data_IF_568717586425
#
_entry.id   IF_568717586425
#
_cell.length_a   1.000
_cell.length_b   1.000
_cell.length_c   1.000
_cell.angle_alpha   90.00
_cell.angle_beta   90.00
_cell.angle_gamma   90.00
#
_symmetry.space_group_name_H-M   'P 1'
#
loop_
_entity.id
_entity.type
_entity.pdbx_description
1 polymer ?
#
# COMPACT_ATOMS: atom_id res chain seq x y z
N UNK A 1 -13.59 -26.33 -11.07
CA UNK A 1 -12.86 -25.46 -10.62
C UNK A 1 -11.50 -25.70 -10.89
N UNK A 2 -10.51 -26.72 -10.53
CA UNK A 2 -9.35 -26.63 -11.30
C UNK A 2 -9.18 -26.68 -12.90
N UNK A 3 -10.07 -26.81 -13.45
CA UNK A 3 -9.83 -26.04 -15.11
C UNK A 3 -9.93 -24.93 -15.73
N UNK A 4 -10.81 -24.13 -14.42
CA UNK A 4 -11.10 -22.80 -14.52
C UNK A 4 -10.08 -22.08 -14.03
N UNK A 5 -9.42 -22.47 -13.20
CA UNK A 5 -8.07 -21.84 -12.26
C UNK A 5 -6.75 -21.87 -13.53
N UNK A 6 -6.77 -22.78 -14.33
CA UNK A 6 -5.77 -23.34 -15.04
C UNK A 6 -6.19 -22.22 -16.13
N UNK A 7 -6.84 -22.04 -16.72
CA UNK A 7 -7.22 -21.15 -17.62
C UNK A 7 -7.06 -19.88 -17.38
N UNK A 8 -7.68 -19.30 -16.32
CA UNK A 8 -6.83 -17.82 -15.70
C UNK A 8 -5.51 -17.65 -15.85
N UNK A 9 -4.55 -18.57 -14.98
CA UNK A 9 -3.38 -18.66 -14.82
C UNK A 9 -2.71 -18.81 -16.11
N UNK A 10 -2.89 -19.27 -17.25
CA UNK A 10 -2.42 -19.29 -18.42
C UNK A 10 -2.58 -18.16 -19.25
N UNK A 11 -3.75 -17.27 -19.18
CA UNK A 11 -4.26 -16.07 -19.80
C UNK A 11 -3.78 -15.08 -18.84
N UNK A 12 -3.44 -15.27 -17.70
CA UNK A 12 -2.97 -14.15 -16.96
C UNK A 12 -1.44 -14.16 -17.32
N UNK A 13 -0.88 -15.07 -17.43
CA UNK A 13 0.45 -15.68 -18.11
C UNK A 13 0.75 -15.56 -19.59
N UNK A 14 0.04 -15.27 -20.57
CA UNK A 14 0.13 -14.77 -22.05
C UNK A 14 -0.17 -13.64 -21.80
N UNK A 15 -1.21 -12.55 -20.90
CA UNK A 15 -1.18 -11.32 -21.12
C UNK A 15 0.11 -10.61 -20.21
N UNK A 16 1.12 -11.07 -19.49
CA UNK A 16 2.32 -10.72 -19.45
C UNK A 16 2.98 -10.14 -20.26
N UNK A 17 3.06 -10.70 -21.20
CA UNK A 17 3.92 -10.31 -22.47
C UNK A 17 4.95 -9.38 -21.97
N UNK A 18 5.87 -9.30 -20.59
CA UNK A 18 6.63 -8.66 -20.59
C UNK A 18 8.11 -9.24 -20.84
N UNK A 19 8.81 -8.72 -21.33
CA UNK A 19 10.38 -8.57 -21.53
C UNK A 19 11.27 -8.98 -20.42
N UNK A 20 12.07 -9.76 -19.95
CA UNK A 20 12.65 -10.36 -18.43
C UNK A 20 13.63 -8.99 -18.16
N UNK A 21 14.08 -8.02 -19.07
CA UNK A 21 14.36 -6.25 -18.81
C UNK A 21 13.27 -5.95 -18.04
N UNK A 22 12.32 -5.91 -18.72
CA UNK A 22 11.23 -5.12 -18.27
C UNK A 22 10.46 -5.15 -17.08
N UNK A 23 10.42 -6.29 -16.87
CA UNK A 23 10.29 -7.01 -15.42
C UNK A 23 10.80 -6.82 -14.18
N UNK A 24 12.48 -6.81 -14.26
CA UNK A 24 13.75 -6.24 -13.52
C UNK A 24 13.41 -5.31 -13.36
N UNK A 25 13.43 -3.97 -14.24
CA UNK A 25 13.06 -2.64 -14.07
C UNK A 25 12.15 -2.23 -13.63
N UNK A 26 10.78 -2.62 -13.76
CA UNK A 26 9.41 -2.60 -12.80
C UNK A 26 9.37 -3.21 -11.72
N UNK A 27 10.09 -4.45 -11.47
CA UNK A 27 10.49 -4.32 -9.87
C UNK A 27 11.03 -3.81 -9.16
N UNK A 28 12.27 -3.05 -9.66
CA UNK A 28 13.15 -2.36 -9.16
C UNK A 28 12.50 -1.05 -8.71
N UNK A 29 12.13 -0.36 -9.53
CA UNK A 29 11.16 0.97 -9.70
C UNK A 29 9.85 1.03 -8.83
N UNK A 30 9.50 -0.39 -8.15
CA UNK A 30 7.98 -0.67 -7.32
C UNK A 30 9.11 -0.77 -6.18
N UNK A 31 10.01 -1.18 -6.15
CA UNK A 31 11.26 -1.15 -4.22
C UNK A 31 11.44 0.58 -4.06
N UNK A 32 11.86 1.11 -5.14
CA UNK A 32 12.50 2.49 -4.68
C UNK A 32 11.71 3.12 -3.88
N UNK A 33 10.73 3.36 -3.97
CA UNK A 33 9.83 3.85 -3.13
C UNK A 33 9.56 3.64 -1.61
N UNK A 34 9.29 2.33 -1.32
CA UNK A 34 9.82 1.74 0.02
C UNK A 34 11.12 2.13 0.81
N UNK A 35 12.07 1.82 0.34
CA UNK A 35 13.60 2.07 0.70
C UNK A 35 13.92 4.12 0.43
N UNK A 36 13.27 4.45 -0.54
CA UNK A 36 13.17 6.10 -0.46
C UNK A 36 13.26 6.69 0.98
N UNK A 37 14.73 7.36 0.77
CA UNK A 37 14.90 8.15 2.46
C UNK A 37 13.98 8.87 2.67
N UNK A 38 12.74 9.20 3.86
CA UNK A 38 11.68 10.11 3.49
C UNK A 38 12.79 11.17 3.91
N UNK A 39 12.55 12.35 3.08
CA UNK A 39 12.55 14.16 3.56
C UNK A 39 12.18 14.33 4.92
N UNK A 40 13.27 15.24 6.05
CA UNK A 40 13.33 15.44 7.08
C UNK A 40 12.20 16.65 6.73
N UNK A 41 10.59 16.82 6.48
CA UNK A 41 10.26 17.87 5.63
C UNK A 41 9.61 19.08 6.42
N UNK A 42 10.16 18.80 7.86
CA UNK A 42 9.91 19.65 9.19
C UNK A 42 11.02 19.61 10.16
N UNK A 43 11.15 21.16 10.14
CA UNK A 43 12.39 21.28 11.28
C UNK A 43 11.12 21.28 12.45
N UNK A 44 11.99 20.64 13.54
CA UNK A 44 11.05 20.65 14.82
C UNK A 44 11.41 21.98 15.52
N UNK A 45 10.76 22.41 16.14
CA UNK A 45 10.56 23.88 17.28
C UNK A 45 11.72 23.67 17.82
N UNK A 46 12.81 24.90 17.91
CA UNK A 46 14.38 24.31 19.04
C UNK A 46 13.70 24.80 20.31
N UNK A 47 12.76 25.58 20.62
CA UNK A 47 12.29 25.85 21.83
C UNK A 47 12.62 24.99 23.17
N UNK A 48 13.44 25.58 24.35
CA UNK A 48 14.04 25.07 25.25
C UNK A 48 12.59 23.14 25.58
N UNK A 49 11.83 24.17 26.22
CA UNK A 49 10.79 23.65 26.35
C UNK A 49 10.01 21.87 25.41
N UNK A 50 10.02 22.59 24.39
CA UNK A 50 9.91 21.58 22.90
C UNK A 50 11.18 20.80 22.86
N UNK A 51 12.47 21.22 22.52
CA UNK A 51 13.44 20.18 22.84
C UNK A 51 13.07 19.43 23.85
N UNK A 52 13.16 19.85 25.46
CA UNK A 52 12.48 18.77 26.63
C UNK A 52 11.54 18.12 26.69
N UNK A 53 10.52 18.30 25.94
CA UNK A 53 9.03 17.35 25.53
C UNK A 53 9.38 16.67 24.35
N UNK A 54 10.63 16.42 23.32
CA UNK A 54 10.78 15.85 22.34
C UNK A 54 11.49 14.79 23.26
N UNK A 55 12.18 14.88 24.66
CA UNK A 55 12.61 13.89 24.97
C UNK A 55 12.16 12.94 25.81
N UNK A 56 11.12 13.41 26.20
CA UNK A 56 10.23 12.53 26.67
C UNK A 56 9.31 11.89 26.32
N UNK A 57 8.71 12.50 24.99
CA UNK A 57 8.05 11.81 24.04
C UNK A 57 8.87 10.63 23.38
N UNK A 58 10.26 10.63 23.42
CA UNK A 58 11.12 9.69 22.75
C UNK A 58 11.57 8.77 23.80
N UNK A 59 11.39 9.37 24.95
CA UNK A 59 11.90 8.47 25.96
C UNK A 59 11.13 7.03 26.42
N UNK A 60 11.42 5.64 26.49
CA UNK A 60 11.39 4.91 26.47
C UNK A 60 10.66 4.36 27.69
N UNK A 61 10.90 5.34 28.93
CA UNK A 61 9.99 4.73 29.91
C UNK A 61 8.95 5.37 29.46
N UNK A 62 8.50 6.78 28.86
CA UNK A 62 7.13 7.24 28.20
C UNK A 62 6.45 6.50 27.65
N UNK A 63 7.01 5.72 26.67
CA UNK A 63 6.35 4.98 25.13
C UNK A 63 5.96 3.53 26.24
N UNK A 64 6.74 2.98 27.13
CA UNK A 64 5.67 2.16 27.36
C UNK A 64 4.87 2.13 28.91
N UNK A 65 4.85 3.53 29.53
CA UNK A 65 3.81 3.41 30.09
C UNK A 65 2.69 3.99 29.94
N UNK A 66 2.58 5.07 28.20
CA UNK A 66 1.53 5.10 27.09
C UNK A 66 1.05 3.54 26.80
N UNK A 67 2.07 2.91 26.55
CA UNK A 67 1.15 1.77 25.94
C UNK A 67 0.81 0.63 26.83
N UNK A 68 1.26 0.77 28.12
CA UNK A 68 0.64 -0.06 29.49
C UNK A 68 -0.69 0.76 29.47
N UNK A 69 -0.90 2.07 29.39
CA UNK A 69 -2.11 2.43 29.49
C UNK A 69 -3.39 2.29 28.51
N UNK A 70 -2.67 2.13 27.29
CA UNK A 70 -3.75 1.68 26.43
C UNK A 70 -4.11 0.57 26.33
N UNK A 71 -3.35 -0.42 26.96
CA UNK A 71 -3.60 -1.77 26.95
C UNK A 71 -4.72 -2.55 28.29
N UNK A 72 -4.32 -1.90 29.17
CA UNK A 72 -5.05 -1.98 30.61
C UNK A 72 -6.52 -1.29 30.05
N UNK A 73 -6.65 0.05 29.42
CA UNK A 73 -7.68 0.32 28.66
C UNK A 73 -8.73 -0.53 27.99
N UNK A 74 -7.86 -1.25 27.31
CA UNK A 74 -8.40 -2.10 26.37
C UNK A 74 -8.68 -3.61 27.26
N UNK A 75 -7.92 -4.53 28.64
CA UNK A 75 -8.39 -5.45 29.15
C UNK A 75 -9.77 -4.86 29.73
N UNK A 76 -10.31 -3.41 30.21
CA UNK A 76 -11.33 -3.37 31.11
C UNK A 76 -11.93 -2.85 29.77
N UNK A 77 -12.25 -2.67 28.41
CA UNK A 77 -13.24 -2.75 27.83
C UNK A 77 -13.72 -4.23 27.75
N UNK A 78 -12.61 -5.23 27.90
CA UNK A 78 -13.00 -7.01 27.85
C UNK A 78 -13.81 -7.23 28.89
N UNK A 79 -13.98 -6.37 29.86
CA UNK A 79 -14.75 -6.64 31.21
C UNK A 79 -15.89 -5.95 30.98
N UNK A 80 -16.43 -5.74 30.20
CA UNK A 80 -17.68 -4.96 30.26
C UNK A 80 -18.70 -5.81 29.89
N UNK A 81 -19.73 -5.88 30.73
CA UNK A 81 -20.93 -6.84 29.72
C UNK A 81 -22.03 -6.64 30.60
N UNK A 82 -23.04 -6.41 29.89
CA UNK A 82 -24.68 -5.91 29.85
C UNK A 82 -25.44 -5.97 31.90
N UNK A 83 -24.99 -7.21 32.33
CA UNK A 83 -25.18 -7.12 33.80
C UNK A 83 -24.40 -6.42 34.48
N UNK A 84 -23.80 -5.21 34.90
CA UNK A 84 -23.32 -4.72 35.29
C UNK A 84 -23.65 -4.28 36.70
N UNK A 85 -22.98 -4.16 37.77
CA UNK A 85 -23.53 -3.41 39.26
C UNK A 85 -23.07 -2.23 38.45
N UNK A 86 -24.02 -1.51 38.90
CA UNK A 86 -24.40 0.55 39.04
C UNK A 86 -22.35 1.04 39.62
N UNK A 87 -22.29 -0.01 41.14
CA UNK A 87 -20.38 0.56 40.98
C UNK A 87 -19.84 0.58 39.95
N UNK A 88 -19.88 -0.60 39.47
CA UNK A 88 -19.04 -1.33 38.44
C UNK A 88 -18.89 -0.50 37.26
N UNK A 89 -20.30 -0.07 36.81
CA UNK A 89 -20.52 1.29 35.29
C UNK A 89 -19.87 2.65 36.11
N UNK A 90 -19.86 2.76 37.36
CA UNK A 90 -19.29 4.20 37.73
C UNK A 90 -17.48 4.53 37.60
N UNK A 91 -16.94 2.85 38.21
CA UNK A 91 -15.63 2.49 38.17
C UNK A 91 -15.36 2.52 36.84
N UNK A 92 -16.02 2.14 35.80
CA UNK A 92 -15.93 2.01 34.20
C UNK A 92 -15.70 3.46 33.69
N UNK A 93 -16.41 4.19 34.28
CA UNK A 93 -16.76 5.99 33.84
C UNK A 93 -15.24 6.58 34.13
N UNK A 94 -15.52 6.92 35.62
CA UNK A 94 -13.74 7.10 36.19
C UNK A 94 -12.57 6.81 35.32
N UNK A 95 -12.59 5.55 34.89
CA UNK A 95 -11.39 4.79 34.36
C UNK A 95 -11.17 5.37 33.25
N UNK A 96 -12.72 5.28 32.05
CA UNK A 96 -12.46 6.27 30.96
C UNK A 96 -11.67 7.67 30.60
N UNK A 97 -12.81 8.30 31.87
CA UNK A 97 -11.96 9.60 31.34
C UNK A 97 -10.54 9.70 31.92
N UNK A 98 -9.87 9.23 32.76
CA UNK A 98 -8.24 8.69 33.08
C UNK A 98 -7.38 8.57 31.93
N UNK A 99 -7.92 7.51 31.43
CA UNK A 99 -7.09 7.16 29.79
C UNK A 99 -7.75 8.42 28.71
N UNK A 100 -8.57 8.90 28.88
CA UNK A 100 -8.74 9.71 27.91
C UNK A 100 -7.90 11.08 28.03
N UNK A 101 -7.47 11.30 29.45
CA UNK A 101 -6.48 12.79 29.80
C UNK A 101 -5.69 12.37 29.46
N UNK A 102 -4.71 10.88 29.57
CA UNK A 102 -3.91 10.33 29.54
C UNK A 102 -3.33 11.22 27.76
N UNK A 103 -4.33 9.97 26.98
CA UNK A 103 -4.10 10.19 25.23
C UNK A 103 -4.19 11.86 25.54
N UNK A 104 -4.82 12.79 25.56
CA UNK A 104 -4.68 14.18 25.74
C UNK A 104 -3.44 14.32 25.81
N UNK A 105 -2.92 14.45 27.09
CA UNK A 105 -1.56 14.35 27.72
C UNK A 105 -0.75 14.04 26.50
N UNK A 106 -0.41 12.61 26.16
CA UNK A 106 0.24 12.23 24.75
C UNK A 106 -0.02 13.07 23.76
N UNK A 107 -0.50 13.20 22.87
CA UNK A 107 -1.00 14.28 21.83
C UNK A 107 -0.41 15.69 22.24
N UNK A 108 -0.81 16.31 23.00
CA UNK A 108 0.12 17.78 23.66
C UNK A 108 1.48 17.58 23.81
N UNK A 109 2.06 16.44 24.31
CA UNK A 109 3.65 16.54 24.59
C UNK A 109 3.66 16.49 22.98
N UNK A 110 3.14 15.53 22.30
CA UNK A 110 3.73 15.49 20.70
C UNK A 110 3.66 16.27 20.03
N UNK A 111 2.83 17.41 20.27
CA UNK A 111 2.34 18.74 19.36
C UNK A 111 3.33 19.95 19.42
N UNK A 112 3.43 20.04 20.89
CA UNK A 112 4.19 21.00 21.52
C UNK A 112 5.71 20.54 21.36
N UNK A 113 6.25 19.34 21.27
CA UNK A 113 7.25 18.63 20.99
C UNK A 113 7.88 18.83 19.29
N UNK A 114 7.05 18.74 18.87
CA UNK A 114 7.72 18.37 16.65
C UNK A 114 6.56 19.54 15.88
N UNK A 115 5.62 20.09 16.87
CA UNK A 115 5.00 21.46 16.21
C UNK A 115 3.65 20.80 15.54
N UNK A 116 2.67 21.02 15.09
CA UNK A 116 1.07 20.74 14.63
C UNK A 116 1.48 20.29 13.11
N UNK A 117 2.17 20.46 12.71
CA UNK A 117 2.41 19.93 11.49
C UNK A 117 2.54 18.27 11.69
N UNK A 118 3.36 17.62 12.47
CA UNK A 118 3.73 16.40 13.06
C UNK A 118 2.64 15.40 13.10
N UNK A 119 1.43 16.15 13.09
CA UNK A 119 -0.03 15.52 12.71
C UNK A 119 -0.41 15.04 11.61
N UNK A 120 -0.38 15.67 10.76
CA UNK A 120 -0.36 15.31 9.27
C UNK A 120 0.40 14.49 8.66
N UNK A 121 2.00 14.43 9.18
CA UNK A 121 2.88 13.70 8.66
C UNK A 121 3.05 12.23 9.23
N UNK A 122 2.45 11.72 10.43
CA UNK A 122 2.26 11.26 11.01
C UNK A 122 1.08 10.44 10.88
N UNK A 123 0.75 9.35 10.28
CA UNK A 123 -0.69 9.15 10.27
C UNK A 123 -0.95 8.58 11.31
N UNK A 124 -0.28 8.23 12.42
CA UNK A 124 -0.48 7.51 13.61
C UNK A 124 -1.17 8.37 14.55
N UNK A 125 -0.38 9.36 14.64
CA UNK A 125 -0.63 10.98 15.27
C UNK A 125 -2.03 11.02 14.82
N UNK A 126 -2.23 11.19 13.70
CA UNK A 126 -3.71 11.87 13.02
C UNK A 126 -4.51 11.50 13.69
N UNK A 127 -4.69 9.88 13.61
CA UNK A 127 -5.22 8.65 14.26
C UNK A 127 -5.83 9.33 15.66
N UNK A 128 -4.80 8.74 16.49
CA UNK A 128 -4.76 9.17 17.89
C UNK A 128 -5.76 10.93 18.33
N UNK A 129 -5.72 12.04 17.19
CA UNK A 129 -6.13 13.21 17.44
C UNK A 129 -7.79 13.25 16.78
N UNK A 130 -8.03 12.03 15.74
CA UNK A 130 -9.18 11.77 15.61
C UNK A 130 -10.13 10.87 16.79
N UNK A 131 -9.68 9.74 17.49
CA UNK A 131 -10.16 8.85 18.46
C UNK A 131 -10.07 10.38 19.28
N UNK A 132 -9.08 11.21 20.22
CA UNK A 132 -9.39 12.26 21.23
C UNK A 132 -10.75 12.74 20.82
N UNK A 133 -10.37 13.42 19.44
CA UNK A 133 -11.90 14.42 18.70
C UNK A 133 -13.01 13.68 19.68
N UNK A 134 -13.66 12.70 18.70
CA UNK A 134 -14.53 11.84 18.65
C UNK A 134 -15.18 11.97 20.48
N UNK A 135 -13.89 10.93 21.18
CA UNK A 135 -14.59 10.96 22.49
C UNK A 135 -14.90 12.41 23.22
N UNK A 136 -13.89 12.91 22.56
CA UNK A 136 -14.67 14.95 23.13
C UNK A 136 -16.12 14.79 23.07
N UNK A 137 -16.40 14.58 21.68
CA UNK A 137 -17.34 15.50 21.08
C UNK A 137 -18.75 14.61 21.73
N UNK A 138 -18.66 12.98 22.54
CA UNK A 138 -19.36 12.11 23.23
C UNK A 138 -19.32 13.17 24.62
N UNK A 139 -18.63 13.84 25.38
CA UNK A 139 -18.57 14.07 26.46
C UNK A 139 -19.58 15.42 26.40
N UNK A 140 -19.14 16.36 25.34
CA UNK A 140 -20.16 17.68 25.49
C UNK A 140 -21.49 17.41 24.80
N UNK A 141 -21.32 16.49 23.97
CA UNK A 141 -22.82 15.92 23.59
C UNK A 141 -23.73 15.32 24.23
N UNK A 142 -25.06 16.04 24.70
CA UNK A 142 -25.58 14.65 25.01
C UNK A 142 -26.77 14.58 24.42
N UNK A 143 -26.75 14.23 23.10
CA UNK A 143 -27.76 14.04 21.90
C UNK A 143 -27.78 12.26 21.50
N UNK A 144 -28.87 11.29 21.81
CA UNK A 144 -28.42 10.25 21.66
C UNK A 144 -28.00 9.29 20.65
N UNK A 145 -27.82 9.91 19.30
CA UNK A 145 -27.35 9.66 17.94
C UNK A 145 -26.00 9.88 18.19
N UNK A 146 -25.41 11.29 18.75
CA UNK A 146 -23.70 11.79 18.99
C UNK A 146 -23.14 10.97 19.80
N UNK A 147 -23.80 9.73 21.06
CA UNK A 147 -23.40 9.20 22.05
C UNK A 147 -23.26 7.83 21.49
N UNK A 148 -24.45 7.60 20.80
CA UNK A 148 -23.91 6.15 20.36
C UNK A 148 -22.48 6.47 19.24
N UNK A 149 -22.50 7.03 18.63
CA UNK A 149 -21.55 7.25 17.86
C UNK A 149 -19.86 7.83 18.17
N UNK A 150 -19.94 8.29 19.75
CA UNK A 150 -18.79 8.41 20.18
C UNK A 150 -18.33 7.34 21.40
N UNK A 151 -19.41 6.18 21.72
CA UNK A 151 -19.10 5.18 22.12
C UNK A 151 -18.30 4.54 20.75
N UNK A 152 -18.53 4.50 19.21
CA UNK A 152 -17.53 3.59 18.75
C UNK A 152 -16.04 4.01 18.74
N UNK A 153 -15.70 5.03 19.19
CA UNK A 153 -14.54 6.18 19.47
C UNK A 153 -13.93 5.70 20.14
N UNK A 154 -14.74 4.83 21.07
CA UNK A 154 -14.28 4.21 22.45
C UNK A 154 -13.24 2.91 21.61
N UNK A 155 -13.67 2.16 21.09
CA UNK A 155 -13.38 0.84 20.51
C UNK A 155 -12.29 0.95 19.32
N UNK A 156 -12.20 2.29 18.42
CA UNK A 156 -10.78 2.69 17.58
C UNK A 156 -9.78 2.39 18.76
N UNK A 157 -9.78 2.77 19.54
CA UNK A 157 -8.36 2.99 20.98
C UNK A 157 -7.94 1.46 20.74
N UNK A 158 -8.67 0.86 20.92
CA UNK A 158 -8.02 -0.89 20.42
C UNK A 158 -7.48 -1.01 19.30
N UNK A 159 -7.31 -0.43 18.41
CA UNK A 159 -6.62 -0.03 16.77
C UNK A 159 -5.36 0.69 17.47
N UNK A 160 -5.20 1.26 18.40
CA UNK A 160 -4.00 2.04 18.87
C UNK A 160 -3.01 0.49 19.37
N UNK A 161 -3.73 -0.63 19.94
CA UNK A 161 -2.42 -1.44 20.18
C UNK A 161 -1.75 -2.08 19.24
N UNK A 162 -3.13 -2.78 17.93
CA UNK A 162 -2.59 -2.79 16.51
C UNK A 162 -0.84 -2.30 16.54
N UNK A 163 -1.19 -0.66 16.51
CA UNK A 163 0.27 -0.52 16.13
C UNK A 163 1.66 -0.66 16.85
N UNK A 164 1.39 -0.85 18.09
CA UNK A 164 2.62 -1.47 18.85
C UNK A 164 3.19 -2.41 19.00
N UNK A 165 2.17 -3.60 17.98
CA UNK A 165 2.47 -4.88 17.72
C UNK A 165 2.92 -5.02 15.86
N UNK A 166 4.52 -4.73 16.53
CA UNK A 166 5.28 -4.82 15.26
C UNK A 166 4.72 -5.45 14.18
N UNK A 167 4.51 -6.63 14.00
CA UNK A 167 4.08 -7.86 12.87
C UNK A 167 2.92 -7.02 12.35
N UNK A 168 1.86 -6.74 13.35
CA UNK A 168 0.38 -6.09 12.82
C UNK A 168 0.42 -5.15 12.25
N UNK A 169 1.36 -4.06 13.09
CA UNK A 169 1.52 -2.51 12.11
C UNK A 169 1.73 -2.64 10.91
N UNK A 170 3.17 -3.75 10.89
CA UNK A 170 3.48 -4.06 9.32
C UNK A 170 2.44 -4.52 8.32
N UNK A 171 1.44 -5.47 8.85
CA UNK A 171 0.48 -5.80 8.03
C UNK A 171 -0.64 -5.10 7.70
N UNK A 172 -1.07 -4.14 8.65
CA UNK A 172 -2.11 -3.18 8.84
C UNK A 172 -1.50 -2.00 7.42
N UNK A 173 0.33 -1.04 7.46
CA UNK A 173 0.55 -0.59 6.67
C UNK A 173 0.47 -1.15 5.02
N UNK A 174 0.98 -2.24 4.94
CA UNK A 174 0.77 -2.82 3.60
C UNK A 174 -0.90 -3.19 3.25
N UNK A 175 -1.78 -3.44 4.12
CA UNK A 175 -3.08 -3.49 3.41
C UNK A 175 -3.97 -2.20 3.29
N UNK A 176 -3.07 -1.09 3.97
CA UNK A 176 -3.15 0.50 3.20
C UNK A 176 -2.78 0.76 2.25
N UNK A 177 -1.57 0.34 2.07
CA UNK A 177 -1.22 0.48 0.62
C UNK A 177 -1.28 -0.16 -0.47
N UNK A 178 -1.86 -1.51 -0.61
CA UNK A 178 -1.94 -1.94 -1.12
C UNK A 178 -3.61 -1.43 -1.90
N UNK A 179 -4.59 -1.02 -0.44
CA UNK A 179 -6.32 -0.49 -1.20
C UNK A 179 -6.41 0.50 -2.04
N UNK A 180 -5.50 1.91 -2.52
CA UNK A 180 -5.41 1.82 -3.95
C UNK A 180 -5.19 0.63 -5.56
N UNK A 181 -4.84 0.25 -5.43
CA UNK A 181 -4.59 -0.34 -6.51
C UNK A 181 -5.74 -1.36 -7.13
N UNK A 182 -6.36 -2.14 -5.76
CA UNK A 182 -7.62 -2.77 -5.53
C UNK A 182 -9.10 -1.48 -5.66
N UNK A 183 -9.11 -0.39 -5.86
CA UNK A 183 -10.06 0.38 -5.95
C UNK A 183 -10.54 0.45 -7.36
N UNK A 184 -9.66 0.47 -8.12
CA UNK A 184 -10.45 0.15 -9.35
C UNK A 184 -11.41 -1.23 -10.32
N UNK A 185 -10.90 -2.23 -9.40
CA UNK A 185 -11.01 -3.52 -9.16
C UNK A 185 -12.63 -3.45 -8.37
N UNK A 186 -12.25 -2.91 -7.03
CA UNK A 186 -13.60 -2.67 -6.52
C UNK A 186 -14.76 -1.95 -7.24
N UNK A 187 -14.25 -0.87 -7.77
CA UNK A 187 -15.35 -0.09 -8.48
C UNK A 187 -16.04 -1.08 -9.60
N UNK A 188 -15.53 -1.57 -10.70
CA UNK A 188 -15.95 -2.54 -11.42
C UNK A 188 -17.08 -3.41 -10.62
N UNK A 189 -16.18 -4.25 -9.69
CA UNK A 189 -17.43 -4.93 -8.94
C UNK A 189 -18.40 -4.40 -8.89
N UNK A 190 -17.90 -3.41 -7.98
CA UNK A 190 -19.44 -2.76 -7.49
C UNK A 190 -20.46 -2.35 -9.07
N UNK A 191 -19.94 -1.86 -9.83
CA UNK A 191 -20.96 -1.47 -11.02
C UNK A 191 -21.71 -3.09 -11.50
N UNK A 192 -20.77 -4.14 -11.44
CA UNK A 192 -21.26 -5.42 -11.79
C UNK A 192 -22.68 -5.62 -10.97
N UNK A 193 -22.85 -5.44 -9.62
CA UNK A 193 -23.31 -5.54 -8.51
C UNK A 193 -24.40 -4.98 -8.43
N UNK A 194 -24.46 -3.69 -8.87
CA UNK A 194 -25.21 -2.72 -8.95
C UNK A 194 -26.47 -3.18 -10.39
N UNK A 195 -25.68 -3.49 -11.13
CA UNK A 195 -26.39 -3.97 -12.74
C UNK A 195 -27.78 -5.35 -11.72
N UNK A 196 -26.88 -6.70 -11.64
CA UNK A 196 -28.01 -7.44 -11.01
C UNK A 196 -29.06 -6.77 -10.11
N UNK A 197 -28.41 -5.87 -9.20
CA UNK A 197 -29.78 -5.48 -8.03
C UNK A 197 -30.83 -4.75 -8.66
N UNK A 198 -30.35 -4.12 -9.93
CA UNK A 198 -31.56 -3.42 -10.49
C UNK A 198 -32.17 -4.37 -11.19
N UNK A 199 -31.60 -5.15 -11.95
CA UNK A 199 -32.41 -6.45 -12.64
C UNK A 199 -33.29 -7.57 -11.67
N UNK A 200 -32.87 -7.39 -10.49
CA UNK A 200 -33.42 -7.89 -8.95
C UNK A 200 -34.69 -7.48 -9.20
N UNK A 201 -34.69 -5.94 -8.59
CA UNK A 201 -35.71 -4.88 -8.35
C UNK A 201 -36.65 -5.18 -9.27
N UNK A 202 -36.08 -4.84 -10.87
CA UNK A 202 -37.44 -5.37 -11.40
C UNK A 202 -37.95 -6.46 -11.68
N UNK A 203 -37.53 -7.50 -11.39
CA UNK A 203 -37.96 -8.75 -11.39
C UNK A 203 -38.87 -9.30 -10.41
N UNK A 204 -38.20 -8.72 -9.49
CA UNK A 204 -38.24 -9.62 -7.77
C UNK A 204 -38.79 -8.70 -6.70
N UNK A 205 -38.67 -7.88 -7.11
CA UNK A 205 -39.59 -6.65 -6.22
C UNK A 205 -40.55 -6.60 -5.56
N UNK A 206 -41.75 -7.39 -5.65
CA UNK A 206 -43.49 -7.83 -5.36
C UNK A 206 -43.30 -8.91 -4.97
N UNK A 207 -42.15 -10.11 -5.22
CA UNK A 207 -42.30 -11.28 -4.46
C UNK A 207 -42.19 -11.56 -3.91
N UNK A 208 -43.38 -12.13 -2.97
CA UNK A 208 -43.76 -13.03 -1.57
C UNK A 208 -42.61 -13.59 -0.85
N UNK A 209 -42.57 -13.19 -0.08
CA UNK A 209 -41.45 -14.02 1.16
C UNK A 209 -41.43 -15.27 1.25
N UNK A 210 -40.86 -15.98 1.45
CA UNK A 210 -40.01 -17.06 1.46
C UNK A 210 -39.13 -17.53 2.43
N UNK A 211 -38.55 -19.01 2.36
CA UNK A 211 -38.12 -19.61 3.04
C UNK A 211 -36.81 -18.40 3.68
N UNK A 212 -35.79 -18.39 2.64
CA UNK A 212 -34.67 -16.66 2.94
C UNK A 212 -35.15 -15.47 2.73
N UNK A 213 -35.88 -15.04 1.67
CA UNK A 213 -37.01 -14.21 1.31
C UNK A 213 -37.63 -13.67 1.82
N UNK A 214 -37.06 -12.68 2.82
CA UNK A 214 -38.11 -11.76 3.88
C UNK A 214 -37.62 -10.39 4.13
N UNK A 215 -38.22 -9.89 5.21
CA UNK A 215 -37.90 -8.31 5.89
C UNK A 215 -36.53 -8.39 5.37
N UNK A 216 -35.86 -8.84 5.70
CA UNK A 216 -34.43 -8.58 6.04
C UNK A 216 -33.46 -8.59 4.73
N UNK A 217 -33.85 -9.19 3.99
CA UNK A 217 -33.46 -10.07 2.65
C UNK A 217 -34.50 -10.31 1.19
N UNK A 218 -34.71 -9.06 0.93
CA UNK A 218 -35.40 -8.85 -0.34
C UNK A 218 -35.26 -8.10 -1.60
N UNK A 219 -35.79 -7.71 -2.69
CA UNK A 219 -35.95 -7.16 -3.89
C UNK A 219 -36.26 -5.88 -4.02
N UNK A 220 -37.35 -5.12 -3.22
CA UNK A 220 -38.17 -4.12 -2.59
C UNK A 220 -37.24 -2.80 -2.91
N UNK A 221 -36.36 -2.61 -2.66
CA UNK A 221 -35.53 -1.31 -2.38
C UNK A 221 -34.41 -1.74 -3.38
N UNK A 222 -33.63 -0.85 -4.03
CA UNK A 222 -32.34 -0.99 -4.48
C UNK A 222 -30.85 -1.02 -3.36
N UNK A 223 -31.10 -0.54 -2.42
CA UNK A 223 -30.47 -0.69 -0.95
C UNK A 223 -30.37 -2.47 -0.91
N UNK A 224 -31.55 -2.41 -0.09
CA UNK A 224 -31.83 -3.90 -0.04
C UNK A 224 -31.48 -5.13 -1.05
N UNK A 225 -31.77 -4.65 -2.22
CA UNK A 225 -31.20 -5.70 -3.08
C UNK A 225 -29.60 -5.75 -2.76
N UNK A 226 -28.72 -4.57 -3.31
CA UNK A 226 -27.82 -4.39 -3.07
C UNK A 226 -26.69 -5.09 -1.86
N UNK A 227 -27.50 -5.23 -0.37
CA UNK A 227 -27.62 -6.15 0.42
C UNK A 227 -27.40 -7.36 0.25
N UNK A 228 -28.52 -8.15 -0.28
CA UNK A 228 -28.52 -9.55 -0.17
C UNK A 228 -28.10 -10.12 -1.59
N UNK A 229 -27.54 -9.04 -2.80
CA UNK A 229 -26.57 -9.46 -3.44
C UNK A 229 -25.20 -9.53 -3.11
N UNK A 230 -24.86 -9.00 -2.28
CA UNK A 230 -23.69 -8.32 -1.37
C UNK A 230 -23.57 -10.19 -0.83
N UNK A 231 -24.46 -10.38 0.01
CA UNK A 231 -24.45 -11.81 1.03
C UNK A 231 -24.35 -12.89 0.15
N UNK A 232 -24.95 -12.47 -0.97
CA UNK A 232 -25.49 -13.49 -1.89
C UNK A 232 -23.68 -14.15 -2.52
N UNK A 233 -22.80 -12.83 -2.93
CA UNK A 233 -21.69 -12.85 -3.00
C UNK A 233 -20.96 -14.37 -2.15
N UNK A 234 -21.32 -13.39 -0.93
CA UNK A 234 -20.21 -14.72 0.24
C UNK A 234 -20.87 -15.45 0.32
N UNK A 235 -21.59 -16.30 -0.45
CA UNK A 235 -22.02 -18.07 -0.64
C UNK A 235 -23.44 -18.02 0.33
N UNK A 236 -23.83 -16.84 1.02
CA UNK A 236 -25.39 -17.12 1.74
C UNK A 236 -26.16 -17.50 1.15
N UNK A 237 -26.63 -18.95 1.74
CA UNK A 237 -27.89 -19.31 1.06
C UNK A 237 -28.93 -19.08 -0.23
N UNK A 238 -27.79 -18.33 -1.29
CA UNK A 238 -28.52 -18.17 -3.10
C UNK A 238 -29.33 -19.49 -3.38
N UNK A 239 -29.48 -20.46 -3.42
CA UNK A 239 -29.92 -21.45 -3.72
C UNK A 239 -31.60 -21.53 -3.30
N UNK A 240 -32.07 -21.07 -1.56
CA UNK A 240 -32.95 -20.99 -1.35
C UNK A 240 -33.45 -19.45 -1.72
N UNK A 241 -32.58 -18.24 -1.94
CA UNK A 241 -33.33 -17.20 -2.21
C UNK A 241 -33.91 -17.26 -3.71
N UNK A 242 -32.66 -18.62 -5.25
CA UNK A 242 -33.93 -18.61 -6.16
C UNK A 242 -34.63 -19.53 -5.71
N UNK A 243 -34.81 -19.93 -5.07
CA UNK A 243 -35.76 -20.95 -5.13
C UNK A 243 -37.84 -20.13 -4.80
N UNK A 244 -37.37 -19.40 -3.50
CA UNK A 244 -38.19 -18.31 -3.19
C UNK A 244 -38.56 -17.48 -4.02
N UNK A 245 -37.47 -16.82 -5.24
CA UNK A 245 -37.80 -16.02 -6.06
C UNK A 245 -38.68 -16.85 -7.43
N UNK A 246 -38.41 -17.95 -7.49
CA UNK A 246 -39.23 -19.04 -8.28
C UNK A 246 -40.69 -19.08 -8.15
N UNK A 247 -40.92 -18.66 -7.09
CA UNK A 247 -42.58 -19.10 -6.93
C UNK A 247 -43.65 -18.82 -7.81
N UNK A 248 -44.17 -19.57 -7.52
CA UNK A 248 -45.27 -19.96 -8.74
C UNK A 248 -46.81 -20.13 -8.03
N UNK A 249 -48.00 -19.63 -9.01
CA UNK A 249 -49.66 -20.22 -8.09
C UNK A 249 -49.75 -21.83 -8.10
N UNK A 250 -50.38 -22.33 -7.07
CA UNK A 250 -51.23 -21.83 -6.32
C UNK A 250 -50.58 -21.15 -4.70
N UNK A 251 -49.32 -20.52 -4.42
CA UNK A 251 -48.74 -20.03 -3.33
C UNK A 251 -48.21 -18.82 -3.48
N UNK A 252 -48.72 -18.18 -4.98
CA UNK A 252 -48.82 -16.89 -4.89
C UNK A 252 -49.91 -16.42 -5.66
N UNK A 253 -50.26 -14.54 -5.45
CA UNK A 253 -51.00 -14.40 -6.49
C UNK A 253 -50.45 -13.84 -7.79
N UNK A 254 -51.14 -13.78 -8.75
CA UNK A 254 -50.71 -13.50 -10.11
C UNK A 254 -51.16 -11.90 -10.37
N UNK A 255 -52.47 -11.04 -9.48
CA UNK A 255 -52.30 -9.57 -9.71
C UNK A 255 -53.25 -9.65 -8.16
N UNK A 256 -52.29 -8.93 -7.53
CA UNK A 256 -53.55 -8.23 -6.47
C UNK A 256 -54.81 -7.60 -6.76
N UNK A 257 -55.83 -8.08 -5.52
CA UNK A 257 -56.89 -7.46 -5.02
C UNK A 257 -56.98 -6.73 -4.07
N UNK A 258 -57.70 -5.84 -4.29
CA UNK A 258 -58.36 -4.86 -3.02
C UNK A 258 -58.17 -4.96 -1.60
N UNK A 259 -58.13 -6.73 -1.33
CA UNK A 259 -57.79 -7.11 0.14
C UNK A 259 -56.31 -7.79 -0.20
N UNK A 260 -55.20 -7.66 -0.97
CA UNK A 260 -54.10 -8.42 -1.10
C UNK A 260 -53.27 -7.81 0.32
N UNK A 261 -52.84 -8.82 1.64
CA UNK A 261 -52.05 -8.75 1.84
C UNK A 261 -50.74 -7.72 2.12
N UNK A 262 -49.95 -6.87 2.02
CA UNK A 262 -48.77 -6.08 2.39
C UNK A 262 -48.27 -5.54 0.83
N UNK A 263 -49.39 -4.83 0.33
CA UNK A 263 -48.92 -3.79 -1.05
C UNK A 263 -50.01 -3.00 -0.70
N UNK A 264 -49.59 -1.27 -0.11
CA UNK A 264 -49.97 -0.33 -0.09
C UNK A 264 -49.85 0.70 -1.33
N UNK A 265 -49.21 -0.33 -3.05
CA UNK A 265 -49.56 0.75 -3.82
C UNK A 265 -50.44 1.19 -4.95
N UNK A 266 -50.40 1.76 -5.66
CA UNK A 266 -51.69 2.46 -6.69
C UNK A 266 -51.69 1.56 -7.67
N UNK A 267 -50.56 0.89 -7.95
CA UNK A 267 -50.65 0.07 -9.42
C UNK A 267 -50.95 -1.37 -8.67
N UNK A 268 -52.32 -1.97 -9.28
CA UNK A 268 -52.87 -3.69 -8.63
C UNK A 268 -52.42 -4.19 -10.01
N UNK A 269 -51.30 -3.57 -10.87
CA UNK A 269 -51.18 -4.62 -12.30
C UNK A 269 -50.43 -5.36 -12.37
N UNK A 270 -50.09 -5.54 -10.57
CA UNK A 270 -48.78 -6.89 -10.89
C UNK A 270 -49.13 -7.43 -9.53
N UNK A 271 -48.75 -9.18 -9.37
CA UNK A 271 -48.81 -9.94 -8.53
C UNK A 271 -47.57 -10.05 -7.15
N UNK A 272 -47.68 -10.72 -6.07
CA UNK A 272 -46.51 -11.24 -5.50
C UNK A 272 -45.54 -12.54 -6.10
N UNK A 273 -46.04 -13.32 -7.21
CA UNK A 273 -45.68 -14.40 -7.86
C UNK A 273 -44.32 -13.89 -7.87
N UNK A 274 -43.13 -14.88 -8.31
CA UNK A 274 -41.52 -14.86 -8.55
C UNK A 274 -41.69 -15.30 -10.23
N UNK A 275 -40.34 -15.61 -10.49
CA UNK A 275 -40.41 -15.09 -11.78
C UNK A 275 -39.89 -17.05 -12.64
N UNK A 276 -40.23 -17.05 -13.84
CA UNK A 276 -39.72 -18.52 -14.03
C UNK A 276 -38.06 -18.36 -14.84
N UNK A 277 -38.05 -17.64 -14.44
CA UNK A 277 -36.43 -17.03 -15.22
C UNK A 277 -35.31 -16.80 -14.21
N UNK A 278 -36.02 -17.50 -12.53
CA UNK A 278 -35.23 -16.92 -11.30
C UNK A 278 -33.37 -17.74 -11.81
N UNK A 279 -34.13 -19.20 -12.12
CA UNK A 279 -32.66 -20.23 -11.85
C UNK A 279 -32.19 -19.65 -13.24
N UNK A 280 -32.35 -19.03 -14.06
CA UNK A 280 -31.17 -18.16 -15.37
C UNK A 280 -30.45 -17.00 -14.39
N UNK A 281 -31.27 -16.27 -14.08
CA UNK A 281 -31.28 -14.92 -13.08
C UNK A 281 -29.97 -15.66 -12.31
N UNK A 282 -30.06 -16.30 -11.47
CA UNK A 282 -29.26 -16.77 -10.07
C UNK A 282 -27.87 -17.64 -10.74
N UNK A 283 -28.27 -18.68 -11.56
CA UNK A 283 -27.30 -19.08 -12.10
C UNK A 283 -26.46 -18.30 -12.67
N UNK A 284 -26.69 -17.37 -13.71
CA UNK A 284 -25.74 -16.41 -14.27
C UNK A 284 -25.25 -15.76 -13.41
N UNK A 285 -26.11 -15.19 -12.21
CA UNK A 285 -25.30 -14.32 -11.27
C UNK A 285 -23.96 -14.81 -10.49
N UNK A 286 -24.38 -16.16 -10.25
CA UNK A 286 -23.16 -17.08 -9.59
C UNK A 286 -22.20 -17.73 -10.66
N UNK A 287 -22.41 -17.97 -11.63
CA UNK A 287 -21.06 -17.87 -12.99
C UNK A 287 -20.34 -16.77 -12.85
N UNK A 288 -20.91 -15.89 -12.80
CA UNK A 288 -20.30 -14.23 -13.77
C UNK A 288 -19.34 -14.12 -12.08
N UNK A 289 -19.83 -13.81 -10.66
CA UNK A 289 -19.50 -13.71 -8.99
C UNK A 289 -18.05 -14.66 -9.11
N UNK A 290 -18.40 -15.91 -9.05
CA UNK A 290 -17.43 -16.83 -8.75
C UNK A 290 -16.35 -16.74 -9.97
N UNK A 291 -16.39 -16.83 -10.84
CA UNK A 291 -15.49 -16.59 -11.72
C UNK A 291 -14.50 -15.19 -12.08
N UNK A 292 -15.31 -14.13 -11.46
CA UNK A 292 -14.68 -12.78 -11.40
C UNK A 292 -13.55 -13.14 -9.74
N UNK A 293 -14.70 -13.06 -8.65
CA UNK A 293 -13.92 -13.58 -7.84
C UNK A 293 -12.77 -14.54 -7.54
N UNK A 294 -12.87 -15.69 -8.54
CA UNK A 294 -11.88 -16.26 -9.12
C UNK A 294 -10.61 -15.67 -9.85
N UNK A 295 -10.63 -15.09 -10.39
CA UNK A 295 -9.92 -14.45 -10.90
C UNK A 295 -9.02 -13.51 -10.37
N UNK A 296 -10.00 -12.42 -9.53
CA UNK A 296 -9.05 -11.79 -8.48
C UNK A 296 -8.15 -12.45 -7.55
N UNK A 297 -8.66 -13.21 -7.10
CA UNK A 297 -7.78 -14.14 -5.71
C UNK A 297 -6.79 -14.70 -6.71
N UNK A 298 -6.44 -15.40 -7.45
CA UNK A 298 -5.60 -16.06 -8.60
C UNK A 298 -4.82 -14.87 -8.95
N UNK A 299 -5.38 -13.74 -9.64
CA UNK A 299 -4.37 -12.74 -9.95
C UNK A 299 -3.54 -12.16 -8.96
N UNK A 300 -3.95 -12.13 -7.54
CA UNK A 300 -3.37 -11.67 -6.49
C UNK A 300 -2.60 -12.74 -5.69
N UNK A 301 -2.43 -13.82 -5.82
CA UNK A 301 -1.73 -14.99 -5.43
C UNK A 301 -0.63 -14.83 -6.09
N UNK A 302 -0.82 -15.52 -7.51
CA UNK A 302 -0.12 -14.76 -8.82
C UNK A 302 1.31 -13.92 -8.31
N UNK A 303 0.68 -12.82 -8.68
CA UNK A 303 1.89 -11.57 -7.99
C UNK A 303 2.38 -11.68 -6.62
N UNK A 304 1.65 -12.00 -5.45
CA UNK A 304 2.54 -12.71 -4.68
C UNK A 304 2.92 -13.57 -4.46
N UNK A 305 3.19 -14.62 -5.07
CA UNK A 305 3.69 -15.79 -5.32
C UNK A 305 5.31 -15.66 -6.01
N UNK A 306 4.89 -14.94 -7.01
CA UNK A 306 5.98 -14.66 -8.16
C UNK A 306 6.69 -14.02 -6.77
N UNK A 307 6.69 -13.15 -6.18
CA UNK A 307 6.89 -11.88 -5.82
C UNK A 307 7.99 -12.62 -4.83
N UNK A 308 7.24 -13.59 -3.86
CA UNK A 308 7.91 -14.54 -2.88
C UNK A 308 8.92 -15.34 -3.38
N UNK A 309 9.13 -16.30 -4.64
CA UNK A 309 9.80 -16.67 -5.58
C UNK A 309 10.95 -15.90 -6.44
N UNK A 310 10.67 -15.08 -6.48
CA UNK A 310 11.57 -14.26 -6.47
C UNK A 310 12.63 -13.61 -5.80
N UNK A 311 12.45 -13.01 -4.36
CA UNK A 311 12.87 -13.14 -2.95
C UNK A 311 13.71 -14.25 -2.25
N UNK A 312 12.94 -15.56 -2.37
CA UNK A 312 13.67 -16.52 -1.78
C UNK A 312 14.76 -17.11 -3.34
N UNK A 313 14.47 -16.95 -4.56
CA UNK A 313 15.78 -17.43 -5.98
C UNK A 313 16.61 -16.60 -6.27
N UNK A 314 16.64 -15.21 -5.62
CA UNK A 314 18.08 -14.70 -5.51
C UNK A 314 19.24 -14.87 -4.22
N UNK A 315 19.85 -15.69 -4.97
CA UNK A 315 21.21 -15.59 -4.20
C UNK A 315 21.89 -14.00 -4.70
N UNK A 316 22.40 -13.66 -3.83
CA UNK A 316 23.26 -12.58 -3.50
C UNK A 316 23.96 -12.03 -4.91
N UNK A 317 23.80 -11.58 -6.24
CA UNK A 317 24.63 -11.36 -6.83
C UNK A 317 24.81 -10.29 -6.76
N UNK A 318 26.14 -9.73 -7.17
CA UNK A 318 26.90 -8.70 -7.03
C UNK A 318 27.07 -7.39 -8.06
N UNK A 319 26.49 -8.20 -9.31
CA UNK A 319 26.67 -7.60 -10.45
C UNK A 319 25.38 -6.73 -11.09
N UNK A 320 24.06 -7.41 -10.23
CA UNK A 320 22.34 -6.71 -10.23
C UNK A 320 21.90 -7.67 -11.34
N UNK A 321 22.90 -9.27 -12.13
CA UNK A 321 21.76 -9.52 -13.04
C UNK A 321 20.87 -10.42 -13.38
N UNK A 322 19.79 -10.51 -12.05
CA UNK A 322 19.11 -10.46 -12.08
C UNK A 322 17.95 -10.16 -11.46
N UNK A 323 18.11 -8.85 -10.74
CA UNK A 323 17.52 -7.89 -10.36
C UNK A 323 18.26 -7.47 -9.06
N UNK A 324 18.81 -6.62 -8.58
CA UNK A 324 18.96 -5.94 -6.98
C UNK A 324 17.40 -6.78 -5.99
N UNK A 325 18.16 -7.09 -5.12
CA UNK A 325 17.50 -7.84 -3.95
C UNK A 325 17.10 -6.20 -2.46
N UNK A 326 16.36 -6.85 -1.97
CA UNK A 326 15.65 -5.97 -1.02
C UNK A 326 16.35 -5.31 -0.09
N UNK A 327 17.86 -6.53 0.57
CA UNK A 327 18.91 -6.51 1.27
C UNK A 327 19.93 -5.24 0.63
N UNK A 328 20.02 -5.43 -0.98
CA UNK A 328 20.99 -4.67 -1.58
C UNK A 328 20.44 -3.03 -1.77
N UNK A 329 19.03 -3.09 -1.62
CA UNK A 329 18.61 -1.71 -1.71
C UNK A 329 18.42 -0.68 -0.20
N UNK A 330 17.79 -2.00 0.69
CA UNK A 330 18.03 -1.06 1.73
C UNK A 330 19.54 -0.44 2.02
N UNK A 331 20.64 -1.36 1.93
CA UNK A 331 21.74 -1.01 2.27
C UNK A 331 22.48 -0.08 1.23
N UNK A 332 21.66 0.67 0.33
CA UNK A 332 21.53 1.73 -0.54
C UNK A 332 21.06 3.11 -0.07
N UNK A 333 19.74 2.67 0.31
CA UNK A 333 19.15 3.49 1.10
C UNK A 333 20.14 3.97 2.45
N UNK A 334 20.46 3.19 2.96
CA UNK A 334 21.34 3.50 4.30
C UNK A 334 22.51 4.56 4.15
N UNK A 335 23.01 4.15 2.64
CA UNK A 335 24.25 4.85 2.73
C UNK A 335 23.88 6.39 2.19
N UNK A 336 22.65 6.31 1.18
CA UNK A 336 22.21 7.68 1.46
C UNK A 336 21.70 8.43 2.65
N UNK A 337 21.12 7.96 3.44
CA UNK A 337 21.14 8.26 4.67
C UNK A 337 22.30 9.36 5.66
N UNK A 338 23.04 8.35 5.62
CA UNK A 338 24.15 8.46 6.48
C UNK A 338 24.75 10.34 5.84
N UNK A 339 24.84 10.50 4.44
CA UNK A 339 25.13 11.07 3.14
C UNK A 339 24.08 12.74 3.24
N UNK A 340 23.23 12.20 3.53
CA UNK A 340 21.95 13.29 3.33
C UNK A 340 22.20 14.92 3.99
N UNK A 341 22.18 15.82 4.13
CA UNK A 341 21.88 16.68 4.81
C UNK A 341 21.02 16.89 5.87
N UNK A 342 21.01 17.55 7.01
CA UNK A 342 20.29 17.07 8.11
C UNK A 342 19.04 17.34 8.38
N UNK A 343 18.53 18.64 7.00
CA UNK A 343 17.19 19.00 6.92
C UNK A 343 16.62 18.09 6.00
N UNK A 344 17.37 16.95 5.45
CA UNK A 344 16.97 15.87 4.45
C UNK A 344 16.52 16.34 3.03
N UNK A 345 16.73 17.42 2.39
CA UNK A 345 16.88 17.84 1.65
C UNK A 345 17.72 17.53 0.21
N UNK A 346 18.54 16.72 0.42
CA UNK A 346 19.42 16.04 -0.53
C UNK A 346 20.68 15.72 -0.01
N UNK A 347 21.82 15.59 -0.85
CA UNK A 347 22.94 15.20 -0.71
C UNK A 347 24.16 17.05 -1.10
N UNK A 348 24.49 17.22 -0.25
CA UNK A 348 25.72 18.36 -0.40
C UNK A 348 26.48 17.81 -1.85
N UNK A 349 26.97 18.62 -2.64
CA UNK A 349 27.80 18.47 -4.09
C UNK A 349 29.09 18.39 -3.04
N UNK A 350 29.80 18.79 -1.89
CA UNK A 350 30.84 18.31 -1.65
C UNK A 350 30.90 16.52 -1.53
N UNK A 351 29.89 16.37 -1.00
CA UNK A 351 29.85 15.08 -0.31
C UNK A 351 29.23 13.68 -1.15
N UNK A 352 29.69 14.35 -2.64
CA UNK A 352 28.82 13.30 -3.98
C UNK A 352 29.91 12.43 -3.84
N UNK A 353 31.32 12.72 -4.13
CA UNK A 353 32.06 11.93 -4.10
C UNK A 353 32.83 10.70 -2.81
N UNK A 354 32.43 11.04 -1.90
CA UNK A 354 32.31 10.20 -0.83
C UNK A 354 30.81 9.09 -0.84
N UNK A 355 30.02 9.87 -1.48
CA UNK A 355 28.78 8.87 -1.18
C UNK A 355 28.82 7.41 -2.36
N UNK A 356 29.73 8.24 -3.65
CA UNK A 356 30.18 7.14 -4.51
C UNK A 356 30.95 6.61 -4.53
N UNK A 357 32.19 6.48 -3.22
CA UNK A 357 32.67 5.50 -3.00
C UNK A 357 32.44 4.49 -1.93
N UNK A 358 31.55 4.94 -1.26
CA UNK A 358 30.44 3.71 -0.53
C UNK A 358 29.43 3.24 -1.07
N UNK A 359 29.17 3.87 -1.87
CA UNK A 359 28.21 2.88 -2.66
C UNK A 359 28.52 1.47 -3.24
N UNK A 360 28.12 0.76 -3.15
CA UNK A 360 28.17 -1.28 -3.52
C UNK A 360 27.71 -0.85 -5.31
N UNK A 361 28.86 -1.75 -5.38
CA UNK A 361 28.50 -2.22 -7.12
C UNK A 361 27.14 -2.82 -7.56
N UNK A 362 27.10 -2.45 -8.31
CA UNK A 362 27.41 -2.04 -9.55
C UNK A 362 27.19 -0.48 -9.38
N UNK A 363 26.61 0.29 -8.73
CA UNK A 363 26.08 1.39 -8.67
C UNK A 363 27.44 2.38 -8.17
N UNK A 364 28.21 2.24 -7.23
CA UNK A 364 29.10 2.63 -6.89
C UNK A 364 30.74 2.03 -7.07
N UNK A 365 31.88 2.92 -6.81
CA UNK A 365 33.16 2.67 -7.17
C UNK A 365 33.80 1.41 -5.93
N UNK A 366 32.75 1.31 -5.29
CA UNK A 366 33.26 0.26 -3.81
C UNK A 366 34.51 -0.85 -4.43
N UNK A 367 35.58 -0.86 -3.81
CA UNK A 367 36.21 -1.88 -4.06
C UNK A 367 36.80 -2.15 -2.31
N UNK A 368 36.06 -3.55 -2.92
CA UNK A 368 36.53 -4.43 -1.53
C UNK A 368 37.89 -4.63 -1.07
N UNK A 369 38.18 -4.51 0.09
CA UNK A 369 39.70 -4.40 1.01
C UNK A 369 39.81 -5.95 0.93
N UNK A 370 40.88 -6.82 0.79
CA UNK A 370 40.73 -8.31 1.43
C UNK A 370 40.55 -8.46 2.82
N UNK A 371 41.30 -7.27 3.59
CA UNK A 371 41.26 -7.02 4.85
C UNK A 371 40.54 -6.08 5.93
N UNK A 372 39.78 -5.17 5.86
CA UNK A 372 38.97 -4.64 6.00
C UNK A 372 37.68 -4.94 7.21
N UNK A 373 38.14 -6.16 8.01
CA UNK A 373 37.59 -6.47 9.32
C UNK A 373 37.92 -6.23 10.36
N UNK A 374 38.70 -4.86 10.21
CA UNK A 374 38.99 -3.86 11.42
C UNK A 374 39.05 -2.36 11.38
N UNK A 375 38.62 -2.27 10.35
CA UNK A 375 37.96 -0.68 10.13
C UNK A 375 37.19 -0.08 10.55
N UNK A 376 36.49 0.58 11.79
CA UNK A 376 35.31 0.78 12.15
C UNK A 376 35.02 2.34 10.77
N UNK A 377 33.88 1.92 10.66
CA UNK A 377 33.08 3.11 9.74
C UNK A 377 33.08 4.42 10.06
N UNK A 378 33.73 5.71 9.65
CA UNK A 378 34.20 6.66 9.71
C UNK A 378 35.49 7.11 9.83
N UNK A 379 36.65 6.59 9.42
CA UNK A 379 37.83 6.93 9.15
C UNK A 379 38.39 8.05 8.44
N UNK A 380 38.06 8.71 8.09
CA UNK A 380 38.28 9.81 6.73
C UNK A 380 39.75 9.42 6.14
N UNK A 381 39.62 9.35 4.72
CA UNK A 381 40.93 8.73 3.81
C UNK A 381 41.81 10.00 4.14
N UNK A 382 43.04 9.93 4.88
CA UNK A 382 44.39 11.36 4.76
C UNK A 382 44.57 11.05 3.04
N UNK A 383 44.08 12.26 2.68
CA UNK A 383 44.42 12.63 1.23
C UNK A 383 46.29 13.49 1.72
N UNK A 384 47.10 12.41 1.10
CA UNK A 384 48.18 13.02 0.94
C UNK A 384 48.76 13.23 -0.25
N UNK A 385 48.84 14.17 -0.86
CA UNK A 385 49.37 15.46 -1.77
C UNK A 385 50.92 14.79 -1.90
N UNK A 386 51.27 13.48 -2.42
CA UNK A 386 52.65 12.85 -3.00
C UNK A 386 52.76 11.82 -4.00
N UNK A 387 53.70 12.58 -4.78
CA UNK A 387 54.00 11.48 -5.64
C UNK A 387 53.74 10.05 -6.21
N UNK A 388 53.27 9.60 -7.35
CA UNK A 388 53.48 8.68 -7.56
C UNK A 388 55.02 8.04 -7.49
N UNK A 389 55.53 7.59 -7.01
CA UNK A 389 57.01 7.37 -6.75
C UNK A 389 56.55 5.40 -6.33
N UNK A 390 57.55 4.79 -7.68
CA UNK A 390 57.17 2.99 -7.90
C UNK A 390 57.64 2.15 -6.38
N UNK A 391 56.88 1.06 -6.96
CA UNK A 391 57.59 -0.28 -6.46
C UNK A 391 57.95 -1.04 -8.10
N UNK A 392 58.37 -1.14 -9.06
CA UNK A 392 58.09 -1.93 -10.04
C UNK A 392 58.99 -3.07 -9.46
N UNK A 393 57.99 -3.76 -9.08
CA UNK A 393 58.66 -5.71 -9.24
C UNK A 393 57.24 -6.27 -8.63
N UNK A 394 56.57 -6.86 -9.79
CA UNK A 394 55.37 -7.44 -9.88
C UNK A 394 55.70 -8.21 -10.83
N UNK A 395 55.69 -9.14 -11.10
CA UNK A 395 55.56 -9.91 -12.62
C UNK A 395 53.89 -9.48 -13.55
N UNK A 396 54.48 -9.41 -14.85
CA UNK A 396 53.37 -8.48 -15.51
C UNK A 396 52.15 -10.21 -15.90
N UNK A 397 52.31 -10.87 -15.39
CA UNK A 397 51.81 -12.49 -15.39
C UNK A 397 49.99 -12.39 -14.88
N UNK A 398 49.80 -12.31 -13.83
CA UNK A 398 48.83 -12.09 -13.03
C UNK A 398 47.89 -10.84 -12.87
N UNK A 399 47.97 -10.27 -13.47
CA UNK A 399 47.03 -8.61 -13.94
C UNK A 399 45.77 -9.62 -15.14
N UNK A 400 45.24 -10.37 -14.88
CA UNK A 400 44.23 -10.77 -15.53
C UNK A 400 43.34 -9.20 -16.60
N UNK A 401 43.77 -9.62 -17.49
CA UNK A 401 42.64 -8.60 -18.62
C UNK A 401 41.86 -8.62 -18.39
N UNK A 402 40.76 -7.95 -17.75
CA UNK A 402 39.06 -7.63 -17.75
C UNK A 402 39.29 -6.91 -19.18
N UNK A 403 38.96 -7.44 -20.48
CA UNK A 403 39.12 -6.34 -21.57
C UNK A 403 37.41 -5.78 -21.79
N UNK A 404 36.97 -5.07 -21.33
CA UNK A 404 36.05 -4.15 -21.30
C UNK A 404 35.84 -3.85 -23.29
N UNK A 405 35.32 -4.15 -23.90
CA UNK A 405 34.52 -3.66 -25.03
C UNK A 405 34.14 -2.43 -25.44
N UNK A 406 35.03 -1.40 -25.92
CA UNK A 406 34.29 -0.16 -26.50
C UNK A 406 32.84 -0.12 -26.23
N UNK A 407 31.90 -1.18 -26.92
CA UNK A 407 30.19 -1.29 -26.59
C UNK A 407 29.77 -1.03 -25.24
N UNK A 408 30.26 -1.74 -24.40
CA UNK A 408 30.35 -2.02 -23.18
C UNK A 408 30.52 -1.28 -22.35
N UNK A 409 31.23 0.16 -22.77
CA UNK A 409 31.46 0.73 -22.06
C UNK A 409 30.81 2.34 -22.56
N UNK A 410 30.15 2.14 -23.62
CA UNK A 410 28.88 2.82 -23.66
C UNK A 410 27.79 2.66 -23.36
N UNK A 411 27.28 0.95 -23.37
CA UNK A 411 26.34 1.01 -22.39
C UNK A 411 26.15 1.04 -21.35
N UNK A 412 27.41 1.23 -20.39
CA UNK A 412 27.84 1.42 -18.70
C UNK A 412 27.38 2.59 -18.74
N UNK A 413 28.07 3.69 -20.06
CA UNK A 413 28.04 5.19 -19.78
C UNK A 413 26.55 5.41 -20.16
N UNK A 414 25.60 4.97 -20.50
CA UNK A 414 24.67 5.41 -20.61
C UNK A 414 23.65 4.60 -19.89
N UNK A 415 23.66 3.33 -19.06
CA UNK A 415 23.29 3.12 -18.07
C UNK A 415 23.49 4.01 -16.74
N UNK A 416 24.86 4.64 -16.40
CA UNK A 416 25.22 5.45 -15.51
C UNK A 416 24.74 6.65 -15.88
N UNK A 417 24.35 7.23 -16.90
CA UNK A 417 23.31 8.53 -17.61
C UNK A 417 22.04 8.63 -17.08
N UNK A 418 21.38 7.19 -17.78
CA UNK A 418 20.45 7.35 -17.33
C UNK A 418 19.51 7.03 -16.09
N UNK A 419 20.48 6.13 -15.45
CA UNK A 419 20.17 6.08 -13.71
C UNK A 419 20.19 7.84 -13.27
N UNK A 420 21.45 8.26 -13.72
CA UNK A 420 21.83 9.76 -13.04
C UNK A 420 20.30 10.72 -13.47
N UNK A 421 19.91 10.92 -14.66
CA UNK A 421 18.63 11.29 -15.26
C UNK A 421 17.90 11.17 -14.18
N UNK A 422 17.00 9.53 -14.22
CA UNK A 422 16.32 9.23 -13.61
C UNK A 422 16.07 9.16 -12.30
N UNK A 423 17.85 8.96 -11.80
CA UNK A 423 17.76 10.02 -9.94
C UNK A 423 17.54 11.10 -9.85
N UNK A 424 17.77 12.15 -11.08
CA UNK A 424 17.23 13.26 -11.07
C UNK A 424 15.93 13.83 -11.19
N UNK A 425 14.79 12.86 -12.07
CA UNK A 425 13.63 13.36 -12.08
C UNK A 425 13.31 12.32 -11.13
N UNK A 426 13.39 11.18 -10.64
CA UNK A 426 12.57 10.60 -9.79
C UNK A 426 12.74 11.35 -8.00
N UNK A 427 13.83 12.12 -7.67
CA UNK A 427 14.38 12.81 -6.97
C UNK A 427 13.82 14.23 -6.55
N UNK A 428 13.69 14.95 -7.66
CA UNK A 428 13.78 16.25 -7.69
C UNK A 428 12.18 16.36 -7.96
N UNK A 429 11.02 16.42 -7.25
CA UNK A 429 9.87 16.49 -7.00
C UNK A 429 9.22 17.59 -8.40
N UNK A 430 8.09 17.26 -8.50
CA UNK A 430 7.52 17.65 -9.96
C UNK A 430 7.17 19.35 -9.77
N UNK A 431 7.98 20.04 -9.94
CA UNK A 431 8.04 21.42 -9.32
C UNK A 431 8.93 22.14 -9.79
N UNK A 432 10.01 22.10 -11.08
CA UNK A 432 10.96 22.88 -11.46
C UNK A 432 10.72 22.52 -13.13
N UNK A 433 10.54 23.64 -13.72
CA UNK A 433 10.13 24.42 -14.81
C UNK A 433 11.74 24.93 -15.11
N UNK A 434 12.53 24.42 -15.14
CA UNK A 434 14.01 24.93 -15.49
C UNK A 434 14.76 24.19 -16.80
N UNK A 435 14.79 24.18 -17.58
CA UNK A 435 15.58 24.01 -18.59
C UNK A 435 16.04 22.96 -19.86
N UNK A 436 14.96 22.85 -20.60
CA UNK A 436 15.45 22.35 -22.05
C UNK A 436 17.21 22.56 -22.34
N UNK A 437 18.03 21.46 -22.47
CA UNK A 437 18.85 21.14 -23.73
C UNK A 437 19.62 19.87 -23.66
N UNK A 438 18.73 19.28 -23.95
CA UNK A 438 19.20 18.05 -24.25
C UNK A 438 18.75 17.15 -25.00
N UNK A 439 19.37 16.38 -26.31
CA UNK A 439 18.34 14.94 -26.83
C UNK A 439 17.84 14.42 -26.31
N UNK A 440 16.46 15.72 -27.01
CA UNK A 440 14.35 14.23 -26.32
C UNK A 440 14.57 13.23 -27.20
N UNK A 441 15.13 12.03 -26.83
CA UNK A 441 14.67 11.01 -27.84
C UNK A 441 13.14 10.08 -28.02
N UNK A 442 12.47 10.92 -27.69
CA UNK A 442 11.44 10.44 -27.46
C UNK A 442 10.68 10.89 -29.15
N UNK A 443 11.62 12.24 -29.38
CA UNK A 443 11.00 13.16 -30.57
C UNK A 443 11.83 12.09 -32.38
N UNK A 444 10.70 12.08 -33.00
CA UNK A 444 11.35 11.73 -34.23
C UNK A 444 12.75 12.24 -34.53
N UNK A 445 12.87 13.42 -34.38
CA UNK A 445 14.12 14.18 -35.35
C UNK A 445 15.41 14.02 -34.19
N UNK A 446 15.13 13.92 -32.80
CA UNK A 446 16.15 12.74 -32.09
C UNK A 446 16.77 11.73 -32.67
N UNK A 447 15.90 10.96 -33.17
CA UNK A 447 15.98 9.48 -33.45
C UNK A 447 16.79 9.69 -34.89
N UNK A 448 16.72 10.65 -35.59
CA UNK A 448 17.48 10.87 -36.93
C UNK A 448 18.54 11.42 -36.53
N UNK A 449 18.84 12.16 -36.21
CA UNK A 449 19.67 12.92 -35.06
C UNK A 449 21.51 11.93 -34.76
N UNK A 450 20.30 10.69 -34.37
CA UNK A 450 21.38 9.89 -33.42
C UNK A 450 21.99 9.00 -34.48
N UNK A 451 20.88 8.16 -35.56
CA UNK A 451 21.23 7.56 -36.64
C UNK A 451 22.05 8.42 -37.38
N UNK A 452 22.05 9.39 -37.87
CA UNK A 452 23.34 10.63 -38.75
C UNK A 452 24.37 10.39 -37.84
N UNK A 453 24.57 10.32 -36.62
CA UNK A 453 25.73 10.31 -35.98
C UNK A 453 26.60 8.91 -36.09
N UNK A 454 25.65 7.86 -35.66
CA UNK A 454 26.36 6.40 -35.77
C UNK A 454 27.01 6.19 -37.03
N UNK A 455 26.76 6.60 -38.02
CA UNK A 455 26.86 5.92 -39.75
C UNK A 455 28.33 7.09 -40.20
N UNK A 456 28.60 8.54 -39.32
CA UNK A 456 29.48 8.81 -39.13
C UNK A 456 30.42 8.13 -38.46
N UNK A 457 30.38 7.26 -37.80
CA UNK A 457 31.44 7.06 -36.73
C UNK A 457 31.81 5.77 -37.24
N UNK A 458 31.32 4.71 -38.32
CA UNK A 458 31.62 3.71 -38.90
C UNK A 458 32.09 3.62 -40.29
N UNK A 459 32.78 4.50 -40.68
CA UNK A 459 33.97 4.97 -41.76
C UNK A 459 35.64 4.64 -41.07
N UNK A 460 36.07 3.99 -41.22
CA UNK A 460 37.30 3.41 -40.49
C UNK A 460 38.23 4.54 -41.79
N UNK A 461 39.50 5.02 -41.85
CA UNK A 461 40.08 5.21 -42.22
C UNK A 461 40.79 4.08 -43.06
N UNK A 462 41.22 4.04 -44.34
CA UNK A 462 41.68 2.82 -45.67
C UNK A 462 43.48 3.35 -44.69
N UNK A 463 44.05 2.14 -44.50
CA UNK A 463 45.44 2.40 -44.49
C UNK A 463 45.55 1.71 -46.06
N UNK A 464 46.71 2.38 -46.89
CA UNK A 464 47.24 2.57 -47.71
C UNK A 464 48.19 4.01 -48.64
#
# INVERSE_FOLDING_TARGET
MNLFLGFIVDGFNVAKGTSRAELIFSRFVRMLPQYRPRNADFRAPDNRLSVTLRKVATSRLFQQFSGFCVTANVAFMVSDHADSSEEFAHFMKVQNIVFFAELCGEIAIYIVGYGPKCIVTDVWKFFDVMVALGTALGYIINAPKITQFAKAFRLMRVLRLMRMIKPIRIILETLITCLPQLANIIVLLFLVYAMFAVVGVSTFGTTRSGLRLGSTANFQTWTRAMTLIYESVAGHDWAKIMFDCSVQPPYCTEVFDSTAPGYDGPDLAFGDCGSVYSALYWVAFKIVFESVMLNLFTGMILENFEFITDEISQDEDVDWSAGASSSQIEELAQIFREHMDPGGKGVRVSKIHQLLCDMPRPIGFWVPYPNAHGMRKGSSMPFSSGAWSGNADRPRSEMGRVVYGDEERCHERLIVGEINTMLRDAWQGSDSQVVDRGLDLTKPSGRNAFRSKMKRDQKAPDFA
#
